data_IF_775866991028
#
_entry.id   IF_775866991028
#
_cell.length_a   1.000
_cell.length_b   1.000
_cell.length_c   1.000
_cell.angle_alpha   90.00
_cell.angle_beta   90.00
_cell.angle_gamma   90.00
#
_symmetry.space_group_name_H-M   'P 1'
#
loop_
_entity.id
_entity.type
_entity.pdbx_description
1 polymer ?
#
# COMPACT_ATOMS: atom_id res chain seq x y z
N UNK A 1 -1.14 23.08 -47.30
CA UNK A 1 -0.68 21.48 -46.66
C UNK A 1 0.41 22.15 -45.70
N UNK A 2 -0.41 21.60 -44.42
CA UNK A 2 -0.06 21.77 -42.94
C UNK A 2 1.65 21.16 -42.45
N UNK A 3 2.61 21.69 -43.12
CA UNK A 3 3.79 20.86 -42.47
C UNK A 3 3.81 21.16 -41.40
N UNK A 4 3.87 20.48 -40.27
CA UNK A 4 4.17 20.51 -38.94
C UNK A 4 5.72 20.10 -38.93
N UNK A 5 6.66 20.64 -38.86
CA UNK A 5 7.88 20.38 -38.21
C UNK A 5 7.79 19.79 -36.75
N UNK A 6 7.99 18.42 -36.52
CA UNK A 6 8.40 17.50 -35.70
C UNK A 6 9.63 18.14 -35.13
N UNK A 7 8.73 19.05 -33.70
CA UNK A 7 9.75 20.03 -33.07
C UNK A 7 10.99 19.19 -32.67
N UNK A 8 12.07 20.12 -32.78
CA UNK A 8 13.09 19.69 -32.34
C UNK A 8 13.76 19.84 -30.57
N UNK A 9 12.67 18.71 -29.82
CA UNK A 9 13.19 18.67 -28.45
C UNK A 9 13.61 17.02 -28.32
N UNK A 10 14.87 17.18 -27.75
CA UNK A 10 15.79 18.18 -27.32
C UNK A 10 17.49 16.77 -27.65
N UNK A 11 18.33 17.17 -28.15
CA UNK A 11 19.71 16.89 -27.82
C UNK A 11 20.05 16.59 -26.48
N UNK A 12 19.14 17.16 -25.44
CA UNK A 12 19.84 16.99 -24.21
C UNK A 12 19.49 15.32 -23.28
N UNK A 13 18.42 14.60 -24.01
CA UNK A 13 17.99 14.22 -23.39
C UNK A 13 18.84 12.34 -23.23
N UNK A 14 20.02 12.48 -23.54
CA UNK A 14 21.16 11.30 -23.89
C UNK A 14 22.38 11.69 -23.24
N UNK A 15 22.26 12.55 -22.75
CA UNK A 15 23.72 12.56 -21.57
C UNK A 15 23.19 12.20 -19.93
N UNK A 16 21.62 11.94 -19.95
CA UNK A 16 21.70 11.39 -18.51
C UNK A 16 21.67 9.86 -18.42
N UNK A 17 21.08 9.40 -19.33
CA UNK A 17 21.08 7.79 -19.34
C UNK A 17 22.41 7.17 -19.10
N UNK A 18 23.29 7.65 -19.74
CA UNK A 18 24.44 6.99 -19.40
C UNK A 18 25.62 7.96 -18.19
N UNK A 19 24.87 8.60 -17.90
CA UNK A 19 25.44 9.03 -16.59
C UNK A 19 24.58 8.37 -15.31
N UNK A 20 23.68 7.72 -15.41
CA UNK A 20 22.55 6.69 -14.23
C UNK A 20 23.06 5.50 -14.86
N UNK A 21 23.64 4.72 -15.65
CA UNK A 21 23.93 3.49 -16.00
C UNK A 21 25.04 3.48 -15.19
N UNK A 22 26.30 4.48 -15.50
CA UNK A 22 27.54 4.34 -14.69
C UNK A 22 27.36 4.54 -13.32
N UNK A 23 26.28 5.33 -12.84
CA UNK A 23 25.93 5.45 -11.16
C UNK A 23 25.08 4.66 -10.72
N UNK A 24 24.81 3.54 -11.82
CA UNK A 24 24.02 2.03 -11.18
C UNK A 24 24.95 1.18 -10.98
N UNK A 25 25.97 0.88 -11.98
CA UNK A 25 26.99 0.24 -11.67
C UNK A 25 27.69 0.52 -10.57
N UNK A 26 27.94 1.74 -10.20
CA UNK A 26 28.97 1.94 -8.98
C UNK A 26 28.25 1.76 -8.12
N UNK A 27 27.12 1.83 -8.02
CA UNK A 27 26.33 1.90 -6.97
C UNK A 27 26.30 0.48 -6.26
N UNK A 28 25.91 -0.59 -7.54
CA UNK A 28 26.17 -2.06 -7.55
C UNK A 28 27.18 -3.14 -7.08
N UNK A 29 28.49 -1.88 -7.35
CA UNK A 29 29.64 -2.52 -6.99
C UNK A 29 29.77 -2.20 -6.03
N UNK A 30 29.35 -1.76 -4.72
CA UNK A 30 29.28 -1.26 -3.37
C UNK A 30 28.84 -2.21 -2.47
N UNK A 31 29.63 -2.73 -1.35
CA UNK A 31 29.29 -3.80 -0.86
C UNK A 31 29.01 -2.92 0.64
N UNK A 32 28.39 -2.30 0.92
CA UNK A 32 27.60 -1.13 1.69
C UNK A 32 26.22 -1.18 1.37
N UNK A 33 25.47 -1.14 2.59
CA UNK A 33 24.17 -0.47 2.64
C UNK A 33 24.19 0.42 2.64
N UNK A 34 23.49 1.12 1.44
CA UNK A 34 22.89 2.22 1.22
C UNK A 34 21.54 2.74 1.07
N UNK A 35 20.83 3.75 1.85
CA UNK A 35 19.76 4.48 1.20
C UNK A 35 19.45 5.39 0.45
N UNK A 36 18.47 4.95 -0.38
CA UNK A 36 18.56 5.39 -1.74
C UNK A 36 16.80 6.00 -2.04
N UNK A 37 16.83 7.56 -1.98
CA UNK A 37 15.54 7.82 -1.99
C UNK A 37 15.81 8.97 -3.22
N UNK A 38 14.35 8.16 -4.65
CA UNK A 38 14.16 8.90 -5.36
C UNK A 38 12.47 8.59 -6.25
N UNK A 39 12.45 9.42 -6.92
CA UNK A 39 11.22 9.56 -7.67
C UNK A 39 10.91 8.54 -9.13
N UNK A 40 12.57 8.59 -9.58
CA UNK A 40 12.44 7.36 -10.71
C UNK A 40 12.45 5.93 -10.26
N UNK A 41 11.36 5.24 -10.88
CA UNK A 41 11.11 4.03 -10.86
C UNK A 41 12.09 2.82 -11.25
N UNK A 42 12.74 3.33 -12.70
CA UNK A 42 13.44 2.46 -13.58
C UNK A 42 14.99 2.47 -12.36
N UNK A 43 15.35 3.51 -12.09
CA UNK A 43 16.27 3.50 -11.19
C UNK A 43 16.38 2.92 -10.34
N UNK A 44 15.50 2.91 -9.19
CA UNK A 44 14.76 2.39 -8.32
C UNK A 44 14.90 0.35 -8.28
N UNK A 45 13.92 0.59 -8.96
CA UNK A 45 14.50 -0.88 -10.08
C UNK A 45 15.85 -1.63 -10.07
N UNK A 46 16.09 -0.86 -10.39
CA UNK A 46 17.88 -1.20 -11.25
C UNK A 46 18.51 -1.36 -9.88
N UNK A 47 18.94 -0.03 -9.14
CA UNK A 47 19.64 -0.64 -7.73
C UNK A 47 19.05 -0.92 -6.62
N UNK A 48 18.07 -0.59 -6.38
CA UNK A 48 17.46 -1.21 -5.15
C UNK A 48 17.13 -3.06 -4.58
N UNK A 49 17.35 -3.45 -4.00
CA UNK A 49 16.80 -4.62 -3.32
C UNK A 49 15.90 -5.14 -2.05
N UNK A 50 15.67 -3.77 -1.64
CA UNK A 50 14.34 -3.59 -0.78
C UNK A 50 13.43 -2.35 -1.10
N UNK A 51 12.33 -2.34 -0.67
CA UNK A 51 11.78 -0.77 -0.77
C UNK A 51 11.37 -0.74 0.67
N UNK A 52 11.26 0.16 1.31
CA UNK A 52 10.89 0.83 2.82
C UNK A 52 9.63 1.97 2.50
N UNK A 53 8.92 1.19 2.91
CA UNK A 53 7.13 1.99 3.06
C UNK A 53 7.16 3.14 4.47
N UNK A 54 6.58 3.99 4.67
CA UNK A 54 6.69 4.72 5.42
C UNK A 54 5.24 4.97 5.82
N UNK A 55 4.61 4.27 6.44
CA UNK A 55 2.64 4.93 7.26
C UNK A 55 2.54 4.90 8.22
N UNK A 56 2.15 5.89 9.07
CA UNK A 56 1.70 6.52 10.05
C UNK A 56 2.91 5.99 11.06
N UNK A 57 3.72 6.33 10.41
CA UNK A 57 5.36 5.99 11.42
C UNK A 57 5.25 4.59 11.93
N UNK A 58 4.90 3.95 10.91
CA UNK A 58 5.30 2.43 10.60
C UNK A 58 6.07 2.50 9.81
N UNK A 59 7.31 1.39 9.94
CA UNK A 59 8.78 1.14 8.52
C UNK A 59 7.90 -0.33 8.21
N UNK A 60 7.78 -0.70 7.04
CA UNK A 60 7.72 -1.71 6.76
C UNK A 60 8.76 -2.11 5.53
N UNK A 61 9.93 -2.91 5.58
CA UNK A 61 10.46 -3.46 4.50
C UNK A 61 10.00 -4.07 3.24
N UNK A 62 10.38 -4.17 2.32
CA UNK A 62 9.69 -5.34 1.59
C UNK A 62 10.68 -5.41 0.66
N UNK A 63 11.18 -6.91 0.44
CA UNK A 63 12.41 -7.56 -0.53
C UNK A 63 11.54 -7.66 -1.61
N UNK A 64 12.97 -7.06 -2.83
CA UNK A 64 12.16 -6.98 -3.85
C UNK A 64 12.87 -5.50 -4.61
N UNK A 65 12.15 -5.49 -6.05
CA UNK A 65 12.64 -4.10 -6.64
C UNK A 65 10.86 -3.31 -6.72
N UNK A 66 11.38 -2.13 -6.85
CA UNK A 66 10.02 -1.57 -6.98
C UNK A 66 8.61 -1.74 -7.27
N UNK A 67 8.67 -2.74 -8.33
CA UNK A 67 7.28 -3.29 -8.98
C UNK A 67 6.76 -4.06 -8.37
N UNK A 68 8.32 -5.27 -7.56
CA UNK A 68 7.41 -6.04 -6.59
C UNK A 68 6.71 -5.75 -5.27
N UNK A 69 7.63 -4.27 -4.81
CA UNK A 69 6.76 -3.88 -3.67
C UNK A 69 5.66 -3.30 -3.82
N UNK A 70 5.00 -2.37 -4.83
CA UNK A 70 4.28 -2.31 -5.43
C UNK A 70 2.91 -3.21 -5.41
N UNK A 71 3.11 -4.12 -6.14
CA UNK A 71 2.78 -5.27 -6.08
C UNK A 71 2.13 -5.66 -4.28
N UNK A 72 3.12 -6.00 -3.79
CA UNK A 72 2.91 -6.28 -2.29
C UNK A 72 2.28 -5.56 -1.57
N UNK A 73 2.69 -4.19 -1.89
CA UNK A 73 1.73 -3.23 -0.79
C UNK A 73 -0.01 -2.95 -1.48
N UNK A 74 0.01 -2.71 -2.52
CA UNK A 74 -1.09 -3.36 -3.46
C UNK A 74 -2.00 -4.22 -2.16
N UNK A 75 -1.78 -5.68 -2.90
CA UNK A 75 -2.32 -6.05 -1.84
C UNK A 75 -2.06 -6.45 -0.52
N UNK A 76 -1.07 -6.10 0.18
CA UNK A 76 -1.38 -5.78 1.73
C UNK A 76 -2.93 -5.04 1.91
N UNK A 77 -2.92 -3.63 1.25
CA UNK A 77 -3.73 -2.77 1.55
C UNK A 77 -5.12 -3.61 0.97
N UNK A 78 -5.45 -3.97 0.46
CA UNK A 78 -6.54 -4.46 -0.09
C UNK A 78 -6.97 -5.47 1.15
N UNK A 79 -6.28 -6.66 1.44
CA UNK A 79 -6.39 -7.19 2.40
C UNK A 79 -6.66 -6.52 3.68
N UNK A 80 -6.28 -5.62 4.01
CA UNK A 80 -6.42 -5.09 5.47
C UNK A 80 -7.79 -4.47 4.96
N UNK A 81 -8.43 -3.69 3.97
CA UNK A 81 -9.85 -3.45 4.05
C UNK A 81 -10.45 -4.06 3.78
N UNK A 82 -10.14 -5.53 2.63
CA UNK A 82 -11.32 -6.70 3.05
C UNK A 82 -11.68 -6.98 4.90
N UNK A 83 -9.95 -7.30 5.54
CA UNK A 83 -10.45 -7.84 6.52
C UNK A 83 -11.63 -6.74 7.90
N UNK A 84 -11.37 -5.35 7.71
CA UNK A 84 -11.98 -4.27 8.22
C UNK A 84 -13.59 -4.27 8.04
N UNK A 85 -13.55 -4.61 6.58
CA UNK A 85 -15.13 -4.80 6.25
C UNK A 85 -15.45 -5.80 6.58
N UNK A 86 -14.92 -7.32 7.12
CA UNK A 86 -15.52 -8.22 8.07
C UNK A 86 -15.55 -8.17 8.95
N UNK A 87 -14.97 -7.63 9.62
CA UNK A 87 -15.03 -7.42 11.13
C UNK A 87 -15.91 -5.93 11.37
N UNK A 88 -16.00 -5.42 10.88
CA UNK A 88 -17.30 -3.93 10.57
C UNK A 88 -18.69 -4.66 10.60
N UNK A 89 -18.95 -5.65 9.51
CA UNK A 89 -19.82 -6.71 9.24
C UNK A 89 -20.49 -7.61 10.56
N UNK A 90 -19.21 -8.39 10.99
CA UNK A 90 -19.10 -9.43 12.18
C UNK A 90 -19.77 -8.24 13.60
N UNK A 91 -19.58 -7.13 14.12
CA UNK A 91 -19.53 -6.27 14.68
C UNK A 91 -20.98 -5.88 15.05
N UNK A 92 -21.79 -6.15 13.34
CA UNK A 92 -23.15 -5.41 13.41
C UNK A 92 -23.71 -6.59 13.12
N UNK A 93 -23.81 -7.27 12.95
CA UNK A 93 -24.62 -8.63 13.72
C UNK A 93 -24.51 -8.77 14.64
N UNK A 94 -23.24 -9.02 15.31
CA UNK A 94 -23.64 -9.20 17.43
C UNK A 94 -24.52 -7.87 18.03
N UNK A 95 -24.14 -7.11 17.37
CA UNK A 95 -25.14 -5.92 18.03
C UNK A 95 -26.57 -6.17 17.92
N UNK A 96 -27.03 -6.59 16.40
CA UNK A 96 -28.44 -6.74 16.04
C UNK A 96 -28.60 -7.79 17.02
N UNK A 97 -27.87 -9.22 17.25
CA UNK A 97 -28.28 -10.29 18.10
C UNK A 97 -28.90 -9.68 19.64
N UNK A 98 -27.31 -8.87 20.14
CA UNK A 98 -28.05 -8.60 21.48
C UNK A 98 -28.81 -7.65 21.22
N UNK A 99 -29.57 -6.64 20.70
CA UNK A 99 -30.38 -5.97 20.63
C UNK A 99 -32.00 -6.87 20.73
N UNK A 100 -31.85 -7.61 19.26
CA UNK A 100 -33.05 -8.77 19.28
C UNK A 100 -33.29 -9.55 21.46
N UNK A 101 -31.80 -9.51 21.57
CA UNK A 101 -32.26 -10.77 22.84
C UNK A 101 -32.55 -10.11 24.01
N UNK A 102 -32.04 -8.75 24.11
CA UNK A 102 -31.96 -7.76 25.48
C UNK A 102 -33.15 -7.74 25.30
N UNK A 103 -33.83 -7.20 24.19
CA UNK A 103 -35.31 -6.88 24.19
C UNK A 103 -36.50 -8.02 24.59
N UNK A 104 -36.21 -8.84 23.95
CA UNK A 104 -36.65 -10.63 24.83
C UNK A 104 -36.49 -10.65 25.89
N UNK A 105 -35.42 -10.51 26.63
CA UNK A 105 -35.22 -10.32 28.51
C UNK A 105 -35.60 -9.55 29.21
N UNK A 106 -36.21 -8.56 28.42
CA UNK A 106 -36.70 -7.18 29.27
C UNK A 106 -38.39 -7.47 29.72
N UNK A 107 -38.61 -8.61 28.00
CA UNK A 107 -40.27 -8.69 27.94
C UNK A 107 -40.58 -10.01 28.56
N UNK A 108 -39.55 -10.82 28.69
CA UNK A 108 -39.68 -12.14 29.80
C UNK A 108 -40.16 -11.64 30.89
N UNK A 109 -39.14 -10.85 31.92
CA UNK A 109 -38.92 -10.63 33.09
C UNK A 109 -40.62 -9.58 33.18
N UNK A 110 -41.03 -8.96 32.97
CA UNK A 110 -42.16 -8.11 32.94
C UNK A 110 -43.59 -8.81 33.25
N UNK A 111 -43.22 -9.85 32.46
CA UNK A 111 -44.55 -10.64 32.41
C UNK A 111 -44.64 -11.84 33.50
N UNK A 112 -42.95 -12.41 34.34
CA UNK A 112 -43.47 -13.13 35.03
C UNK A 112 -43.68 -11.91 36.43
N UNK A 113 -43.52 -10.70 36.34
CA UNK A 113 -44.06 -9.94 37.63
C UNK A 113 -45.44 -9.62 37.76
N UNK A 114 -45.93 -9.93 36.97
CA UNK A 114 -47.45 -9.66 37.07
C UNK A 114 -48.23 -11.02 37.43
N UNK A 115 -47.19 -12.11 37.36
CA UNK A 115 -47.92 -13.60 37.66
C UNK A 115 -47.62 -13.69 39.00
N UNK A 116 -47.55 -12.98 39.97
CA UNK A 116 -47.60 -12.90 41.64
C UNK A 116 -49.06 -12.18 41.85
#
# INVERSE_FOLDING_TARGET
MSEVAPGVDEPTNNLDIDTIRWLEQVLNERDSTMIIISHDRHFLNMVCTHMADLDYGDLRVYPGNYDEYMTAATQARERLLADNAKKKAQIAELQSFVSRFSANASKSRQATSRAR
#
